data_IF_946083030275
#
_entry.id   IF_946083030275
#
_cell.length_a   1.000
_cell.length_b   1.000
_cell.length_c   1.000
_cell.angle_alpha   90.00
_cell.angle_beta   90.00
_cell.angle_gamma   90.00
#
_symmetry.space_group_name_H-M   'P 1'
#
loop_
_entity.id
_entity.type
_entity.pdbx_description
1 polymer ?
#
# COMPACT_ATOMS: atom_id res chain seq x y z
N UNK A 1 8.25 10.90 -27.30
CA UNK A 1 7.68 9.70 -26.88
C UNK A 1 6.17 10.01 -26.82
N UNK A 2 5.22 8.99 -28.05
CA UNK A 2 3.72 9.91 -27.90
C UNK A 2 3.12 9.48 -26.82
N UNK A 3 2.18 10.49 -26.70
CA UNK A 3 1.06 10.06 -25.38
C UNK A 3 0.70 8.45 -25.86
N UNK A 4 0.22 8.27 -27.00
CA UNK A 4 -0.79 6.86 -27.18
C UNK A 4 0.30 5.66 -26.77
N UNK A 5 1.80 6.24 -27.16
CA UNK A 5 2.58 4.99 -26.81
C UNK A 5 2.76 4.47 -25.34
N UNK A 6 2.96 5.71 -24.56
CA UNK A 6 2.97 5.72 -22.95
C UNK A 6 1.75 4.66 -22.33
N UNK A 7 0.64 5.54 -23.02
CA UNK A 7 -0.53 4.73 -22.29
C UNK A 7 -0.97 3.33 -22.72
N UNK A 8 -0.78 2.87 -24.03
CA UNK A 8 -0.29 1.36 -24.58
C UNK A 8 0.69 0.52 -23.37
N UNK A 9 1.59 1.12 -23.24
CA UNK A 9 2.92 0.37 -22.12
C UNK A 9 1.81 0.30 -20.79
N UNK A 10 1.07 1.40 -19.91
CA UNK A 10 0.32 1.31 -19.07
C UNK A 10 -0.66 0.40 -18.86
N UNK A 11 -1.28 -0.07 -20.33
CA UNK A 11 -2.31 -0.58 -20.15
C UNK A 11 -1.83 -2.30 -20.83
N UNK A 12 -0.17 -2.22 -21.26
CA UNK A 12 0.04 -3.88 -21.09
C UNK A 12 0.60 -3.94 -19.74
N UNK A 13 0.91 -2.92 -18.86
CA UNK A 13 1.49 -3.57 -17.35
C UNK A 13 0.55 -3.91 -16.78
N UNK A 14 -0.75 -2.91 -17.04
CA UNK A 14 -2.27 -3.04 -16.82
C UNK A 14 -2.63 -4.46 -16.57
N UNK A 15 -2.92 -5.21 -17.90
CA UNK A 15 -3.05 -6.34 -18.03
C UNK A 15 -2.14 -7.11 -17.61
N UNK A 16 -0.81 -7.33 -17.00
CA UNK A 16 0.46 -8.38 -16.44
C UNK A 16 0.35 -8.13 -15.11
N UNK A 17 0.33 -6.95 -14.41
CA UNK A 17 0.40 -6.51 -13.16
C UNK A 17 -0.53 -5.69 -12.46
N UNK A 18 -2.16 -6.03 -12.32
CA UNK A 18 -3.06 -5.12 -12.26
C UNK A 18 -3.50 -4.48 -11.12
N UNK A 19 -2.71 -5.77 -9.97
CA UNK A 19 -2.17 -5.13 -8.52
C UNK A 19 -1.80 -3.53 -8.51
N UNK A 20 -0.60 -3.69 -9.37
CA UNK A 20 0.39 -2.70 -9.24
C UNK A 20 -0.16 -1.81 -10.03
N UNK A 21 -0.67 -1.72 -10.91
CA UNK A 21 -1.95 -0.67 -11.77
C UNK A 21 -2.55 -0.25 -10.90
N UNK A 22 -3.63 -0.86 -10.23
CA UNK A 22 -4.54 -0.62 -9.45
C UNK A 22 -3.80 -0.13 -8.16
N UNK A 23 -2.66 -0.25 -7.59
CA UNK A 23 -1.93 0.68 -6.76
C UNK A 23 -1.45 2.18 -7.29
N UNK A 24 -1.10 2.15 -7.94
CA UNK A 24 -0.47 3.26 -8.90
C UNK A 24 -1.68 4.46 -9.11
N UNK A 25 -2.72 3.99 -9.38
CA UNK A 25 -4.48 4.49 -9.72
C UNK A 25 -4.40 4.92 -8.23
N UNK A 26 -4.52 4.59 -7.42
CA UNK A 26 -5.08 4.90 -5.97
C UNK A 26 -4.08 5.90 -5.30
N UNK A 27 -2.49 5.86 -5.16
CA UNK A 27 -1.97 6.67 -5.04
C UNK A 27 -1.89 7.69 -5.97
N UNK A 28 -1.67 7.46 -7.55
CA UNK A 28 -2.34 9.37 -7.75
C UNK A 28 -3.77 9.95 -7.28
N UNK A 29 -4.81 9.14 -7.39
CA UNK A 29 -6.18 9.60 -6.66
C UNK A 29 -5.90 10.09 -4.98
N UNK A 30 -4.73 9.53 -4.21
CA UNK A 30 -4.63 10.01 -2.97
C UNK A 30 -3.80 11.33 -2.80
N UNK A 31 -3.13 11.42 -3.92
CA UNK A 31 -2.35 12.40 -4.63
C UNK A 31 -3.13 13.86 -5.18
N UNK A 32 -4.32 13.72 -5.69
CA UNK A 32 -4.72 14.61 -6.21
C UNK A 32 -5.90 14.77 -5.24
N UNK A 33 -6.49 13.97 -4.37
CA UNK A 33 -7.87 14.31 -3.20
C UNK A 33 -7.10 15.18 -1.94
N UNK A 34 -7.26 15.94 -1.60
CA UNK A 34 -6.81 16.53 -0.25
C UNK A 34 -7.54 16.52 1.15
N UNK A 35 -6.72 16.23 2.68
CA UNK A 35 -7.06 15.73 3.35
C UNK A 35 -7.87 14.30 3.75
N UNK A 36 -8.58 13.84 4.56
CA UNK A 36 -8.47 12.73 5.43
C UNK A 36 -8.60 11.56 4.25
N UNK A 37 -9.50 11.98 3.11
CA UNK A 37 -9.73 10.70 2.38
C UNK A 37 -8.46 10.65 1.67
N UNK A 38 -7.71 11.20 1.50
CA UNK A 38 -6.09 10.76 0.68
C UNK A 38 -5.39 9.24 1.31
N UNK A 39 -5.79 9.38 2.78
CA UNK A 39 -5.08 8.15 3.27
C UNK A 39 -6.16 7.12 3.26
N UNK A 40 -7.41 6.96 2.98
CA UNK A 40 -7.81 5.97 2.80
C UNK A 40 -7.35 5.30 0.61
N UNK A 41 -7.04 6.64 0.19
CA UNK A 41 -6.61 6.02 -1.52
C UNK A 41 -5.29 5.61 -0.85
N UNK A 42 -4.76 6.01 -0.40
CA UNK A 42 -3.46 5.58 -0.17
C UNK A 42 -3.33 4.34 1.05
N UNK A 43 -4.10 4.26 1.91
CA UNK A 43 -4.22 2.76 2.23
C UNK A 43 -4.47 1.64 1.18
N UNK A 44 -5.62 1.58 0.57
CA UNK A 44 -5.96 0.98 -0.75
C UNK A 44 -4.91 0.80 -1.82
N UNK A 45 -4.13 1.87 -1.68
CA UNK A 45 -2.91 1.44 -2.99
C UNK A 45 -1.93 0.76 -2.30
N UNK A 46 -1.29 1.01 -1.05
CA UNK A 46 -0.37 -0.08 -0.19
C UNK A 46 -1.36 -1.39 -0.51
N UNK A 47 -2.61 -1.53 0.17
CA UNK A 47 -3.35 -2.87 -0.13
C UNK A 47 -2.24 -3.72 -1.50
N UNK A 48 -3.13 -2.96 -2.11
CA UNK A 48 -2.64 -3.36 -3.72
C UNK A 48 -1.30 -4.07 -3.77
N UNK A 49 -0.46 -3.38 -3.92
CA UNK A 49 1.11 -3.14 -3.40
C UNK A 49 1.33 -4.40 -2.75
N UNK A 50 0.63 -4.81 -1.51
CA UNK A 50 0.78 -6.03 -0.79
C UNK A 50 0.36 -7.57 -1.01
N UNK A 51 -1.04 -7.17 -2.11
CA UNK A 51 -1.46 -8.08 -2.68
C UNK A 51 -0.55 -8.65 -3.87
N UNK A 52 -0.09 -7.50 -4.31
CA UNK A 52 0.89 -7.71 -5.71
C UNK A 52 1.86 -8.62 -5.45
N UNK A 53 2.96 -8.66 -4.60
CA UNK A 53 3.89 -9.15 -3.70
C UNK A 53 3.42 -10.00 -3.36
N UNK A 54 2.12 -10.99 -3.05
CA UNK A 54 1.87 -11.89 -2.02
C UNK A 54 2.03 -11.76 -0.13
N UNK A 55 2.52 -10.36 0.26
CA UNK A 55 3.17 -10.07 1.31
C UNK A 55 1.71 -9.73 2.44
N UNK A 56 0.35 -10.45 1.68
CA UNK A 56 -0.75 -10.06 2.66
C UNK A 56 -0.95 -10.79 4.08
N UNK A 57 0.13 -11.79 3.96
CA UNK A 57 0.35 -13.20 5.08
C UNK A 57 1.45 -12.48 5.82
N UNK A 58 1.58 -12.23 5.01
CA UNK A 58 3.22 -11.47 6.50
C UNK A 58 2.69 -10.02 6.39
N UNK A 59 2.02 -9.11 5.81
CA UNK A 59 1.61 -7.92 6.53
C UNK A 59 0.81 -8.32 7.91
N UNK A 60 -0.18 -9.09 7.90
CA UNK A 60 -1.25 -9.48 9.15
C UNK A 60 -0.49 -10.63 9.99
N UNK A 61 0.35 -10.95 10.04
CA UNK A 61 0.83 -11.69 10.84
C UNK A 61 1.82 -10.29 11.57
N UNK A 62 2.90 -9.93 10.95
CA UNK A 62 3.27 -8.52 11.68
C UNK A 62 2.03 -7.54 12.50
N UNK A 63 1.08 -7.61 11.79
CA UNK A 63 0.55 -6.94 12.78
C UNK A 63 0.00 -7.08 14.02
N UNK A 64 -0.36 -8.60 13.89
CA UNK A 64 -0.74 -9.38 15.12
C UNK A 64 0.70 -9.32 16.31
N UNK A 65 1.71 -9.27 15.95
CA UNK A 65 3.00 -8.91 16.38
C UNK A 65 3.22 -7.31 16.72
N UNK A 66 2.66 -6.58 16.16
CA UNK A 66 2.83 -5.06 16.90
C UNK A 66 2.23 -4.88 18.44
N UNK A 67 0.81 -5.43 18.58
CA UNK A 67 0.75 -5.88 20.19
C UNK A 67 1.85 -5.90 21.03
N UNK A 68 2.29 -7.19 20.54
CA UNK A 68 3.16 -7.97 21.65
C UNK A 68 4.54 -6.99 21.83
N UNK A 69 4.83 -6.17 20.64
CA UNK A 69 6.31 -5.83 21.13
C UNK A 69 6.19 -4.28 20.74
N UNK A 70 4.62 -3.43 21.25
CA UNK A 70 4.40 -2.35 21.74
C UNK A 70 4.66 -3.10 23.47
N UNK A 71 4.22 -3.85 23.49
CA UNK A 71 3.97 -4.19 25.31
C UNK A 71 5.36 -4.57 25.41
N UNK A 72 6.15 -5.20 24.88
CA UNK A 72 7.56 -5.54 25.29
C UNK A 72 8.19 -3.54 25.57
N UNK A 73 8.19 -2.76 24.31
CA UNK A 73 8.92 -1.54 24.47
C UNK A 73 7.67 -0.76 25.79
N UNK A 74 6.61 -0.70 25.89
CA UNK A 74 6.39 0.14 26.85
C UNK A 74 6.48 -0.67 28.51
N UNK A 75 6.40 -1.92 28.43
CA UNK A 75 6.88 -2.20 29.72
C UNK A 75 8.03 -2.54 30.17
N UNK A 76 9.35 -2.47 29.20
CA UNK A 76 10.90 -1.73 29.81
C UNK A 76 11.06 -0.48 29.97
N UNK A 77 10.08 0.11 29.43
CA UNK A 77 9.78 1.76 29.89
C UNK A 77 9.61 2.31 30.92
N UNK A 78 8.04 1.25 31.03
CA UNK A 78 7.58 1.54 32.64
C UNK A 78 7.54 0.93 34.15
N UNK A 79 8.88 0.03 33.88
CA UNK A 79 9.61 -0.83 34.65
C UNK A 79 10.46 0.37 35.67
N UNK A 80 10.09 1.58 35.85
CA UNK A 80 10.87 2.16 37.30
C UNK A 80 9.45 2.97 37.81
#
# INVERSE_FOLDING_TARGET
MDVAEIIGQFQSLAGQYPYIALALLMFLIGALVRGKAALIFYALGGLALLKSFGLVDTFFSFLKEVPNMLKEAFGSLGGV
#
